data_IF_375175012558
#
_entry.id   IF_375175012558
#
_cell.length_a   1.000
_cell.length_b   1.000
_cell.length_c   1.000
_cell.angle_alpha   90.00
_cell.angle_beta   90.00
_cell.angle_gamma   90.00
#
_symmetry.space_group_name_H-M   'P 1'
#
loop_
_entity.id
_entity.type
_entity.pdbx_description
1 polymer ?
#
# COMPACT_ATOMS: atom_id res chain seq x y z
N UNK A 1 -18.00 21.38 -8.92
CA UNK A 1 -16.96 20.85 -8.77
C UNK A 1 -16.30 20.39 -9.93
N UNK A 2 -14.77 20.06 -10.49
CA UNK A 2 -14.24 20.18 -11.23
C UNK A 2 -14.34 18.56 -11.60
N UNK A 3 -14.29 18.25 -12.67
CA UNK A 3 -14.11 17.14 -13.45
C UNK A 3 -12.55 16.15 -12.75
N UNK A 4 -12.82 14.79 -12.42
CA UNK A 4 -11.51 14.40 -11.81
C UNK A 4 -10.63 14.24 -13.27
N UNK A 5 -9.43 14.79 -12.89
CA UNK A 5 -8.25 14.35 -13.81
C UNK A 5 -8.34 12.61 -14.44
N UNK A 6 -8.36 12.72 -15.94
CA UNK A 6 -8.00 11.29 -16.10
C UNK A 6 -6.44 11.21 -16.15
N UNK A 7 -5.84 9.70 -15.70
CA UNK A 7 -4.51 10.02 -15.86
C UNK A 7 -3.75 9.49 -17.44
N UNK A 8 -2.60 10.22 -17.78
CA UNK A 8 -1.81 9.91 -18.67
C UNK A 8 -1.83 8.92 -19.45
N UNK A 9 -2.07 7.60 -18.88
CA UNK A 9 -1.86 6.12 -19.45
C UNK A 9 -3.34 6.16 -19.71
N UNK A 10 -4.53 6.31 -18.94
CA UNK A 10 -5.77 5.73 -19.41
C UNK A 10 -6.11 6.71 -20.50
N UNK A 11 -6.04 8.02 -20.55
CA UNK A 11 -6.13 9.37 -21.57
C UNK A 11 -5.57 8.98 -23.09
N UNK A 12 -4.83 8.30 -23.17
CA UNK A 12 -3.95 7.77 -24.59
C UNK A 12 -4.53 6.61 -24.78
N UNK A 13 -4.79 5.16 -24.08
CA UNK A 13 -5.68 3.89 -24.63
C UNK A 13 -7.09 4.98 -24.70
N UNK A 14 -7.76 5.66 -24.34
CA UNK A 14 -9.38 6.12 -24.51
C UNK A 14 -9.23 6.81 -25.57
N UNK A 15 -8.12 7.40 -26.21
CA UNK A 15 -8.22 8.14 -27.01
C UNK A 15 -8.70 9.27 -26.48
N UNK A 16 -8.76 9.59 -25.18
CA UNK A 16 -8.97 11.14 -24.83
C UNK A 16 -7.89 12.19 -25.31
N UNK A 17 -6.75 11.77 -24.89
CA UNK A 17 -5.47 12.44 -26.09
C UNK A 17 -5.49 13.03 -27.38
N UNK A 18 -5.95 12.01 -27.93
CA UNK A 18 -6.05 12.55 -28.85
C UNK A 18 -7.64 13.40 -29.37
N UNK A 19 -8.20 13.02 -28.67
CA UNK A 19 -9.61 14.60 -29.04
C UNK A 19 -9.19 15.47 -27.90
N UNK A 20 -8.25 15.77 -26.92
CA UNK A 20 -8.16 16.85 -26.48
C UNK A 20 -6.82 17.49 -26.25
N UNK A 21 -5.70 17.14 -27.32
CA UNK A 21 -4.49 17.43 -27.32
C UNK A 21 -3.57 18.30 -25.93
N UNK A 22 -4.04 20.17 -26.34
CA UNK A 22 -3.97 20.60 -25.66
C UNK A 22 -4.36 20.14 -24.51
N UNK A 23 -5.25 19.87 -23.52
CA UNK A 23 -5.48 19.24 -22.69
C UNK A 23 -4.26 18.58 -21.84
N UNK A 24 -3.44 17.54 -22.74
CA UNK A 24 -2.64 16.47 -22.42
C UNK A 24 -1.27 17.02 -22.22
N UNK A 25 -0.74 17.82 -22.75
CA UNK A 25 0.39 17.86 -23.88
C UNK A 25 1.12 17.66 -23.00
N UNK A 26 1.46 18.19 -21.82
CA UNK A 26 2.87 18.99 -20.86
C UNK A 26 2.37 17.99 -19.86
N UNK A 27 1.66 17.33 -19.44
CA UNK A 27 1.56 16.31 -18.38
C UNK A 27 2.36 15.47 -18.15
N UNK A 28 3.14 15.66 -17.20
CA UNK A 28 3.66 14.96 -16.01
C UNK A 28 3.36 13.67 -15.52
N UNK A 29 3.33 12.54 -16.07
CA UNK A 29 3.13 11.26 -15.12
C UNK A 29 3.79 11.10 -13.43
N UNK A 30 2.91 10.82 -12.83
CA UNK A 30 4.08 10.97 -11.81
C UNK A 30 4.52 9.50 -11.65
N UNK A 31 5.77 10.14 -11.04
CA UNK A 31 6.94 7.97 -11.10
C UNK A 31 6.14 7.54 -10.14
N UNK A 32 6.68 6.07 -10.58
CA UNK A 32 6.22 5.07 -10.06
C UNK A 32 6.60 4.99 -8.67
N UNK A 33 5.41 4.40 -7.85
CA UNK A 33 5.56 4.78 -6.22
C UNK A 33 7.37 3.89 -5.82
N UNK A 34 7.38 4.31 -4.89
CA UNK A 34 8.82 4.30 -4.49
C UNK A 34 8.42 2.85 -3.74
N UNK A 35 9.59 1.80 -3.81
CA UNK A 35 9.11 0.28 -2.87
C UNK A 35 8.87 0.61 -1.58
N UNK A 36 9.13 -0.29 -1.12
CA UNK A 36 8.33 -0.63 0.36
C UNK A 36 9.24 -0.13 1.15
N UNK A 37 10.87 -1.03 1.04
CA UNK A 37 11.81 -1.10 1.82
C UNK A 37 12.12 -1.59 3.04
N UNK A 38 13.16 -1.52 3.69
CA UNK A 38 13.39 -2.39 4.77
C UNK A 38 12.49 -1.93 5.92
N UNK A 39 12.71 -3.15 6.90
CA UNK A 39 11.99 -2.79 8.23
C UNK A 39 12.00 -1.36 8.96
N UNK A 40 11.74 -1.46 9.90
CA UNK A 40 11.64 0.33 10.73
C UNK A 40 12.81 -0.35 11.61
N UNK A 41 14.00 0.14 12.07
CA UNK A 41 14.90 0.07 13.31
C UNK A 41 14.05 -0.35 14.05
N UNK A 42 13.36 -0.17 15.22
CA UNK A 42 12.95 -0.17 16.29
C UNK A 42 12.03 -2.14 16.40
N UNK A 43 11.85 -2.65 15.45
CA UNK A 43 11.00 -3.37 15.30
C UNK A 43 11.38 -4.77 16.09
N UNK A 44 10.72 -5.67 16.49
CA UNK A 44 11.15 -7.01 17.13
C UNK A 44 11.41 -7.86 15.96
N UNK A 45 11.86 -9.48 16.13
CA UNK A 45 12.51 -10.39 15.26
C UNK A 45 11.26 -10.42 14.85
N UNK A 46 10.28 -10.77 15.48
CA UNK A 46 8.60 -11.55 15.13
C UNK A 46 8.04 -10.53 14.23
N UNK A 47 7.90 -8.75 14.42
CA UNK A 47 7.44 -8.04 13.88
C UNK A 47 8.10 -8.27 12.13
N UNK A 48 9.65 -8.35 12.33
CA UNK A 48 10.78 -8.17 10.92
C UNK A 48 9.90 -9.55 10.56
N UNK A 49 9.31 -10.76 10.45
CA UNK A 49 9.25 -12.05 10.12
C UNK A 49 7.76 -11.69 9.75
N UNK A 50 7.02 -11.22 10.39
CA UNK A 50 5.38 -10.75 9.05
C UNK A 50 6.00 -9.67 8.48
N UNK A 51 6.86 -8.64 8.48
CA UNK A 51 6.98 -7.79 7.37
C UNK A 51 7.51 -8.26 6.31
N UNK A 52 8.56 -9.36 6.36
CA UNK A 52 8.99 -9.98 4.89
C UNK A 52 8.04 -11.09 4.47
N UNK A 53 7.09 -11.56 5.13
CA UNK A 53 6.13 -12.52 4.79
C UNK A 53 4.90 -11.51 4.08
N UNK A 54 4.86 -10.40 4.81
CA UNK A 54 3.94 -9.60 3.71
C UNK A 54 4.42 -8.76 2.55
N UNK A 55 5.65 -8.39 2.75
CA UNK A 55 5.77 -7.85 0.89
C UNK A 55 6.12 -9.09 0.48
N UNK A 56 5.99 -10.23 0.54
CA UNK A 56 6.70 -11.27 -0.13
C UNK A 56 4.89 -11.94 -0.88
N UNK A 57 4.14 -12.10 0.08
CA UNK A 57 3.09 -11.88 -0.42
C UNK A 57 1.95 -11.19 -1.27
N UNK A 58 2.44 -9.77 -0.95
CA UNK A 58 1.46 -8.69 -1.47
C UNK A 58 2.89 -7.78 -2.31
N UNK A 59 3.15 -8.27 -3.51
CA UNK A 59 3.93 -7.72 -4.71
C UNK A 59 3.90 -6.01 -4.69
N UNK A 60 2.35 -5.56 -5.13
CA UNK A 60 2.01 -4.38 -5.05
C UNK A 60 1.71 -3.51 -3.93
N UNK A 61 2.52 -3.89 -2.82
CA UNK A 61 3.25 -3.06 -1.64
C UNK A 61 4.63 -1.99 -2.13
N UNK A 62 4.25 -0.59 -1.73
CA UNK A 62 4.89 0.37 -2.23
C UNK A 62 4.99 1.46 -0.32
N UNK A 63 5.81 2.50 -0.93
CA UNK A 63 6.28 3.46 0.73
C UNK A 63 5.27 3.94 1.00
N UNK A 64 4.36 3.95 0.32
CA UNK A 64 2.73 4.88 0.78
C UNK A 64 2.12 3.72 1.79
N UNK A 65 2.30 2.38 1.61
CA UNK A 65 1.75 1.94 2.69
C UNK A 65 2.53 1.68 4.19
N UNK A 66 4.00 1.78 4.01
CA UNK A 66 4.74 1.03 5.50
C UNK A 66 3.93 1.50 6.62
N UNK A 67 3.31 2.36 6.62
CA UNK A 67 2.62 2.82 7.84
C UNK A 67 1.46 1.60 8.45
N UNK A 68 0.75 1.36 7.29
CA UNK A 68 -0.31 0.71 7.55
C UNK A 68 0.31 -0.87 8.13
N UNK A 69 1.85 -1.33 6.77
CA UNK A 69 2.26 -2.91 7.14
C UNK A 69 2.84 -2.26 8.74
N UNK A 70 3.56 -1.41 9.00
CA UNK A 70 3.83 -1.45 10.43
C UNK A 70 2.80 -1.72 11.09
N UNK A 71 1.68 -1.66 11.66
CA UNK A 71 0.39 -1.46 12.45
C UNK A 71 -0.01 -3.38 12.12
N UNK A 72 0.46 -4.16 10.56
CA UNK A 72 0.16 -5.54 10.73
C UNK A 72 0.93 -6.00 11.14
N UNK A 73 2.67 -5.85 11.12
CA UNK A 73 3.57 -6.78 11.77
C UNK A 73 3.55 -6.56 13.55
N UNK A 74 2.81 -5.18 14.05
CA UNK A 74 2.35 -5.27 15.16
C UNK A 74 1.28 -6.35 15.63
N UNK A 75 0.33 -6.43 15.44
CA UNK A 75 -0.65 -7.40 15.27
C UNK A 75 -0.42 -8.46 14.61
N UNK A 76 -0.01 -9.14 13.73
CA UNK A 76 0.62 -10.14 12.93
C UNK A 76 1.55 -10.92 14.20
N UNK A 77 2.48 -9.97 14.59
CA UNK A 77 3.46 -10.57 15.60
C UNK A 77 2.10 -11.02 16.82
N UNK A 78 2.00 -10.23 17.34
CA UNK A 78 1.05 -10.77 18.67
C UNK A 78 -0.01 -11.84 18.61
N UNK A 79 -0.11 -12.13 16.97
CA UNK A 79 -1.14 -13.49 16.99
C UNK A 79 -0.15 -14.87 17.36
N UNK A 80 1.22 -14.68 17.00
CA UNK A 80 2.18 -15.85 17.62
C UNK A 80 2.49 -15.66 18.64
N UNK A 81 2.60 -14.61 19.50
CA UNK A 81 3.06 -14.87 20.95
C UNK A 81 2.23 -14.14 22.29
N UNK A 82 1.51 -13.72 21.52
CA UNK A 82 0.30 -13.56 22.90
C UNK A 82 -1.20 -14.71 22.50
N UNK A 83 -0.82 -15.74 23.22
CA UNK A 83 -2.20 -16.12 23.55
C UNK A 83 -3.59 -15.28 24.20
N UNK A 84 -3.58 -14.56 24.21
CA UNK A 84 -4.43 -13.78 25.35
C UNK A 84 -5.35 -12.36 24.37
N UNK A 85 -4.28 -12.88 23.08
CA UNK A 85 -4.79 -11.80 21.52
C UNK A 85 -6.60 -11.43 21.43
N UNK A 86 -7.28 -10.57 22.01
CA UNK A 86 -8.58 -10.62 22.07
C UNK A 86 -9.13 -10.19 20.28
N UNK A 87 -10.42 -10.82 20.25
CA UNK A 87 -11.01 -10.16 19.27
C UNK A 87 -10.99 -9.27 18.38
N UNK A 88 -10.94 -7.96 19.28
CA UNK A 88 -11.22 -6.60 18.69
C UNK A 88 -9.84 -6.42 17.73
N UNK A 89 -8.80 -7.40 18.76
CA UNK A 89 -7.50 -7.16 17.81
C UNK A 89 -6.97 -7.71 16.46
N UNK A 90 -7.65 -8.92 16.77
CA UNK A 90 -8.15 -9.55 15.12
C UNK A 90 -8.78 -9.04 14.37
N UNK A 91 -9.65 -8.35 14.36
CA UNK A 91 -10.72 -7.48 13.75
C UNK A 91 -10.41 -6.38 13.14
N UNK A 92 -9.34 -5.58 14.23
CA UNK A 92 -8.12 -4.63 13.76
C UNK A 92 -7.25 -5.07 12.79
N UNK A 93 -6.73 -6.65 12.54
CA UNK A 93 -5.87 -6.96 12.09
C UNK A 93 -6.65 -7.46 10.66
N UNK A 94 -7.54 -7.66 10.12
CA UNK A 94 -8.03 -7.85 9.18
C UNK A 94 -8.31 -6.96 8.54
N UNK A 95 -9.07 -5.74 9.45
CA UNK A 95 -9.55 -4.25 8.32
C UNK A 95 -8.04 -3.28 8.10
N UNK A 96 -7.00 -4.03 8.71
CA UNK A 96 -5.53 -3.32 8.00
C UNK A 96 -5.29 -3.82 6.47
N UNK A 97 -5.75 -5.20 6.77
CA UNK A 97 -5.01 -6.67 5.95
C UNK A 97 -5.71 -5.49 4.24
N UNK A 98 -7.15 -5.94 4.50
CA UNK A 98 -8.10 -5.61 3.69
C UNK A 98 -7.59 -3.61 3.01
N UNK A 99 -7.03 -2.89 3.50
CA UNK A 99 -6.33 -1.36 3.44
C UNK A 99 -5.64 -1.78 2.62
N UNK A 100 -4.33 -2.56 2.73
CA UNK A 100 -3.65 -3.05 2.03
C UNK A 100 -3.70 -3.47 0.68
N UNK A 101 -4.94 -3.78 0.19
CA UNK A 101 -5.36 -4.10 -1.44
C UNK A 101 -5.32 -5.33 -1.58
#
# INVERSE_FOLDING_TARGET
>A
MANPRTPAAKAKVSGAAAKNPKRHKDRKTPKKARPIGPPYKGMTKEQIAVWREQVENMPWLHAGHRLLLRQVCILGARMETDPKMGVSAMQALGSLLSKLG
#
